data_IF_915297454258
#
_entry.id   IF_915297454258
#
_cell.length_a   1.000
_cell.length_b   1.000
_cell.length_c   1.000
_cell.angle_alpha   90.00
_cell.angle_beta   90.00
_cell.angle_gamma   90.00
#
_symmetry.space_group_name_H-M   'P 1'
#
loop_
_entity.id
_entity.type
_entity.pdbx_description
1 polymer ?
2 non-polymer ?
3 non-polymer ?
4 water ?
#
# COMPACT_ATOMS: atom_id res chain seq x y z
N UNK A 1 25.59 14.15 4.05
CA UNK A 1 25.51 14.91 5.29
C UNK A 1 24.12 15.55 5.41
N UNK A 2 23.70 16.34 4.41
CA UNK A 2 22.57 17.24 4.61
C UNK A 2 21.28 16.48 4.91
N UNK A 3 20.93 15.48 4.10
CA UNK A 3 19.62 14.83 4.22
C UNK A 3 19.80 13.31 4.21
N UNK A 4 19.32 12.67 5.27
CA UNK A 4 19.24 11.22 5.34
C UNK A 4 17.83 10.77 4.93
N UNK A 5 17.75 10.05 3.81
CA UNK A 5 16.51 9.47 3.31
C UNK A 5 16.46 8.01 3.73
N UNK A 6 15.42 7.63 4.47
CA UNK A 6 15.17 6.22 4.80
C UNK A 6 14.19 5.67 3.76
N UNK A 7 14.68 4.81 2.86
CA UNK A 7 13.83 4.22 1.85
C UNK A 7 14.30 4.51 0.43
N UNK A 8 14.63 3.46 -0.33
CA UNK A 8 14.89 3.58 -1.77
C UNK A 8 13.76 2.96 -2.61
N UNK A 9 12.54 2.90 -2.07
CA UNK A 9 11.38 2.57 -2.87
C UNK A 9 10.94 3.75 -3.71
N UNK A 10 9.79 3.57 -4.37
CA UNK A 10 9.28 4.61 -5.27
C UNK A 10 9.33 5.97 -4.62
N UNK A 11 8.97 6.03 -3.33
CA UNK A 11 8.89 7.29 -2.61
C UNK A 11 10.27 7.87 -2.30
N UNK A 12 11.28 7.02 -2.08
CA UNK A 12 12.60 7.48 -1.70
C UNK A 12 13.47 7.81 -2.90
N UNK A 13 13.26 7.09 -4.01
CA UNK A 13 13.84 7.51 -5.27
C UNK A 13 13.28 8.86 -5.70
N UNK A 14 11.99 9.08 -5.46
CA UNK A 14 11.39 10.33 -5.88
C UNK A 14 12.00 11.51 -5.11
N UNK A 15 12.11 11.38 -3.78
CA UNK A 15 12.66 12.47 -2.97
C UNK A 15 14.16 12.65 -3.27
N UNK A 16 14.88 11.56 -3.54
CA UNK A 16 16.27 11.71 -3.91
C UNK A 16 16.47 12.44 -5.23
N UNK A 17 15.57 12.22 -6.18
CA UNK A 17 15.58 13.00 -7.40
C UNK A 17 15.39 14.49 -7.09
N UNK A 18 14.49 14.80 -6.14
CA UNK A 18 14.10 16.20 -5.93
C UNK A 18 15.16 17.01 -5.19
N UNK A 19 15.91 16.38 -4.30
CA UNK A 19 17.05 17.04 -3.67
C UNK A 19 18.21 17.17 -4.65
N UNK A 20 18.49 16.10 -5.39
CA UNK A 20 19.54 16.16 -6.39
C UNK A 20 19.32 17.33 -7.36
N UNK A 21 18.08 17.52 -7.80
CA UNK A 21 17.77 18.63 -8.71
C UNK A 21 17.87 19.99 -8.03
N UNK A 22 17.95 20.04 -6.70
CA UNK A 22 18.26 21.26 -5.98
C UNK A 22 19.73 21.35 -5.58
N UNK A 23 20.48 20.25 -5.68
CA UNK A 23 21.85 20.20 -5.23
C UNK A 23 22.10 19.93 -3.77
N UNK A 24 21.15 19.33 -3.04
CA UNK A 24 21.35 19.05 -1.62
C UNK A 24 22.03 17.70 -1.49
N UNK A 25 23.08 17.65 -0.65
CA UNK A 25 23.71 16.38 -0.33
C UNK A 25 22.70 15.44 0.34
N UNK A 26 22.77 14.15 0.02
CA UNK A 26 21.84 13.20 0.61
C UNK A 26 22.29 11.77 0.37
N UNK A 27 21.74 10.87 1.17
CA UNK A 27 21.83 9.44 0.92
C UNK A 27 20.46 8.79 1.13
N UNK A 28 20.18 7.72 0.35
CA UNK A 28 19.10 6.77 0.68
C UNK A 28 19.72 5.51 1.25
N UNK A 29 19.39 5.22 2.49
CA UNK A 29 19.71 3.94 3.09
C UNK A 29 18.58 2.98 2.75
N UNK A 30 18.89 1.93 2.00
CA UNK A 30 17.91 0.86 1.66
C UNK A 30 18.38 -0.47 2.23
N UNK A 31 17.48 -1.22 2.85
CA UNK A 31 17.82 -2.53 3.48
C UNK A 31 17.92 -3.61 2.40
N UNK A 32 17.14 -3.47 1.35
CA UNK A 32 17.07 -4.49 0.30
C UNK A 32 18.33 -4.45 -0.57
N UNK A 33 18.65 -5.54 -1.28
CA UNK A 33 19.85 -5.59 -2.09
C UNK A 33 19.72 -4.78 -3.38
N UNK A 34 18.57 -4.16 -3.61
CA UNK A 34 18.41 -3.28 -4.78
C UNK A 34 17.28 -2.31 -4.49
N UNK A 35 17.15 -1.34 -5.37
CA UNK A 35 16.11 -0.31 -5.21
C UNK A 35 14.81 -0.87 -5.78
N UNK A 36 13.72 -0.18 -5.55
CA UNK A 36 12.45 -0.62 -6.09
C UNK A 36 11.36 -0.78 -5.04
N UNK A 37 11.74 -1.10 -3.81
CA UNK A 37 10.76 -1.23 -2.75
C UNK A 37 10.07 -2.59 -2.78
N UNK A 38 8.73 -2.56 -2.69
CA UNK A 38 7.95 -3.79 -2.69
C UNK A 38 7.95 -4.44 -4.07
N UNK A 39 7.94 -3.63 -5.12
CA UNK A 39 7.87 -4.17 -6.48
C UNK A 39 9.07 -5.02 -6.85
N UNK A 40 10.19 -4.84 -6.18
CA UNK A 40 11.36 -5.64 -6.46
C UNK A 40 11.19 -7.08 -5.97
N UNK A 41 10.41 -7.29 -4.90
CA UNK A 41 10.44 -8.51 -4.09
C UNK A 41 9.88 -9.78 -4.74
N UNK A 42 8.75 -9.74 -5.44
CA UNK A 42 8.45 -10.83 -6.38
C UNK A 42 9.44 -10.77 -7.54
N UNK A 43 10.05 -11.91 -7.85
CA UNK A 43 11.18 -11.94 -8.76
C UNK A 43 12.52 -11.97 -8.04
N UNK A 44 12.54 -11.58 -6.77
CA UNK A 44 13.64 -11.88 -5.86
C UNK A 44 13.26 -12.97 -4.88
N UNK A 45 12.07 -13.57 -5.01
CA UNK A 45 11.65 -14.65 -4.13
C UNK A 45 11.63 -14.29 -2.67
N UNK A 46 11.41 -13.02 -2.35
CA UNK A 46 11.54 -12.51 -1.00
C UNK A 46 10.18 -12.26 -0.37
N UNK A 47 10.13 -12.37 0.96
CA UNK A 47 8.88 -12.18 1.67
C UNK A 47 8.42 -10.73 1.69
N UNK A 48 7.65 -10.32 0.69
CA UNK A 48 7.06 -8.99 0.67
C UNK A 48 5.58 -9.05 0.34
N UNK A 49 4.89 -7.91 0.40
CA UNK A 49 3.44 -7.92 0.16
C UNK A 49 3.02 -8.49 -1.18
N UNK A 50 3.87 -8.36 -2.21
CA UNK A 50 3.58 -8.84 -3.54
C UNK A 50 3.76 -10.34 -3.72
N UNK A 51 3.47 -10.75 -4.95
CA UNK A 51 3.46 -12.12 -5.29
C UNK A 51 3.82 -12.13 -6.72
N UNK A 52 3.83 -13.27 -7.35
CA UNK A 52 4.30 -13.36 -8.73
C UNK A 52 3.32 -13.01 -9.79
N UNK A 53 2.08 -12.91 -9.41
CA UNK A 53 1.05 -12.60 -10.35
C UNK A 53 0.57 -11.23 -10.08
N UNK A 54 1.29 -10.51 -9.22
CA UNK A 54 0.90 -9.13 -8.94
C UNK A 54 1.20 -8.21 -10.13
N UNK A 55 0.23 -7.36 -10.44
CA UNK A 55 0.26 -6.35 -11.49
C UNK A 55 -0.21 -5.04 -10.90
N UNK A 56 -0.02 -3.98 -11.67
CA UNK A 56 -0.58 -2.70 -11.35
C UNK A 56 -2.10 -2.74 -11.43
N UNK A 57 -2.75 -1.96 -10.58
CA UNK A 57 -4.17 -1.64 -10.73
C UNK A 57 -4.38 -0.17 -11.04
N UNK A 58 -3.32 0.56 -11.38
CA UNK A 58 -3.42 1.94 -11.84
C UNK A 58 -2.83 2.03 -13.24
N UNK A 59 -3.29 3.04 -13.99
CA UNK A 59 -2.88 3.20 -15.38
C UNK A 59 -1.42 3.65 -15.47
N UNK A 60 -0.68 3.03 -16.38
CA UNK A 60 0.76 3.27 -16.41
C UNK A 60 1.07 4.76 -16.54
N UNK A 61 0.43 5.43 -17.50
CA UNK A 61 0.68 6.86 -17.70
C UNK A 61 0.36 7.66 -16.46
N UNK A 62 -0.62 7.20 -15.66
CA UNK A 62 -0.96 7.83 -14.39
C UNK A 62 -0.11 7.35 -13.22
N UNK A 63 0.72 6.31 -13.42
CA UNK A 63 1.54 5.73 -12.35
C UNK A 63 3.04 5.93 -12.50
N UNK A 64 3.56 6.06 -13.73
CA UNK A 64 4.96 6.33 -13.91
C UNK A 64 5.30 7.77 -13.58
N UNK A 65 6.58 7.98 -13.26
CA UNK A 65 7.05 9.32 -12.93
C UNK A 65 6.76 10.27 -14.10
N UNK A 66 6.24 11.45 -13.81
CA UNK A 66 5.78 12.36 -14.88
C UNK A 66 6.94 12.89 -15.72
N UNK A 67 8.14 12.70 -15.23
CA UNK A 67 9.35 13.16 -15.96
C UNK A 67 9.97 11.98 -16.68
N UNK A 68 9.66 10.78 -16.23
CA UNK A 68 10.27 9.57 -16.82
C UNK A 68 9.13 8.63 -17.16
N UNK A 69 8.63 8.69 -18.39
CA UNK A 69 7.56 7.80 -18.82
C UNK A 69 7.95 6.30 -18.79
N UNK A 70 6.96 5.44 -18.70
CA UNK A 70 7.29 4.00 -18.64
C UNK A 70 7.54 3.57 -20.09
N UNK A 71 8.31 2.50 -20.32
CA UNK A 71 8.49 2.00 -21.67
C UNK A 71 7.13 1.94 -22.40
N UNK A 72 7.07 2.32 -23.67
CA UNK A 72 5.76 2.40 -24.37
C UNK A 72 5.20 1.02 -24.74
N UNK A 73 6.07 0.03 -24.86
CA UNK A 73 5.63 -1.35 -25.13
C UNK A 73 5.11 -1.97 -23.83
N UNK A 74 5.09 -1.19 -22.76
CA UNK A 74 4.51 -1.68 -21.50
C UNK A 74 3.01 -1.63 -21.65
N UNK A 75 2.29 -2.52 -20.95
CA UNK A 75 0.85 -2.51 -20.98
C UNK A 75 0.22 -1.55 -19.97
N UNK A 76 -1.11 -1.42 -20.00
CA UNK A 76 -1.70 -0.47 -19.08
C UNK A 76 -1.49 -0.88 -17.63
N UNK A 77 -1.35 -2.17 -17.35
CA UNK A 77 -0.92 -2.62 -16.04
C UNK A 77 0.24 -3.57 -16.26
N UNK A 78 1.46 -3.10 -16.13
CA UNK A 78 2.61 -4.00 -16.16
C UNK A 78 2.64 -4.90 -14.93
N UNK A 79 3.37 -6.02 -15.07
CA UNK A 79 3.68 -6.95 -13.99
C UNK A 79 4.74 -6.36 -13.04
N UNK A 80 4.79 -6.93 -11.81
CA UNK A 80 5.77 -6.51 -10.81
C UNK A 80 7.21 -6.53 -11.34
N UNK A 81 7.53 -7.47 -12.22
CA UNK A 81 8.84 -7.46 -12.83
C UNK A 81 9.02 -6.23 -13.72
N UNK A 82 7.97 -5.82 -14.42
CA UNK A 82 8.12 -4.72 -15.37
C UNK A 82 8.30 -3.39 -14.66
N UNK A 83 7.61 -3.21 -13.52
CA UNK A 83 7.69 -1.94 -12.79
C UNK A 83 9.01 -1.82 -12.04
N UNK A 84 9.44 -2.89 -11.36
CA UNK A 84 10.69 -2.88 -10.61
C UNK A 84 11.89 -2.70 -11.53
N UNK A 85 11.81 -3.22 -12.76
CA UNK A 85 12.84 -2.89 -13.73
C UNK A 85 12.73 -1.43 -14.20
N UNK A 86 11.51 -0.86 -14.19
CA UNK A 86 11.35 0.55 -14.59
C UNK A 86 11.87 1.50 -13.53
N UNK A 87 11.67 1.16 -12.25
CA UNK A 87 12.16 2.00 -11.15
C UNK A 87 13.68 2.06 -11.14
N UNK A 88 14.34 0.92 -11.31
CA UNK A 88 15.78 0.92 -11.25
C UNK A 88 16.35 1.75 -12.39
N UNK A 89 15.82 1.58 -13.62
CA UNK A 89 16.37 2.33 -14.74
C UNK A 89 16.06 3.81 -14.58
N UNK A 90 15.07 4.12 -13.73
CA UNK A 90 14.85 5.51 -13.34
C UNK A 90 15.97 6.01 -12.46
N UNK A 91 16.35 5.22 -11.44
CA UNK A 91 17.47 5.57 -10.57
C UNK A 91 18.75 5.77 -11.39
N UNK A 92 18.95 4.94 -12.41
CA UNK A 92 20.09 5.08 -13.31
C UNK A 92 20.05 6.42 -14.04
N UNK A 93 18.91 6.74 -14.63
CA UNK A 93 18.77 7.94 -15.43
C UNK A 93 18.88 9.22 -14.60
N UNK A 94 18.68 9.11 -13.30
CA UNK A 94 18.81 10.25 -12.42
C UNK A 94 20.13 10.24 -11.70
N UNK A 95 20.94 9.20 -11.90
CA UNK A 95 22.21 9.13 -11.20
C UNK A 95 22.13 9.15 -9.68
N UNK A 96 21.17 8.40 -9.10
CA UNK A 96 20.98 8.41 -7.64
C UNK A 96 21.73 7.29 -6.92
N UNK A 97 22.13 6.24 -7.63
CA UNK A 97 22.66 5.05 -6.96
C UNK A 97 23.96 5.33 -6.24
N UNK A 98 24.76 6.30 -6.73
CA UNK A 98 25.93 6.71 -5.99
C UNK A 98 25.55 7.22 -4.60
N UNK A 99 24.37 7.83 -4.48
CA UNK A 99 23.81 8.28 -3.21
C UNK A 99 22.98 7.21 -2.52
N UNK A 100 23.03 5.96 -2.96
CA UNK A 100 22.21 4.90 -2.38
C UNK A 100 23.13 3.89 -1.70
N UNK A 101 22.80 3.53 -0.46
CA UNK A 101 23.43 2.42 0.23
C UNK A 101 22.42 1.29 0.28
N UNK A 102 22.75 0.24 -0.41
CA UNK A 102 21.89 -0.89 -0.40
C UNK A 102 22.30 -1.78 0.70
N UNK A 103 21.49 -2.75 0.97
CA UNK A 103 21.75 -3.62 2.08
C UNK A 103 22.20 -2.88 3.34
N UNK A 104 21.61 -1.74 3.62
CA UNK A 104 21.93 -0.98 4.81
C UNK A 104 20.65 -0.59 5.51
N UNK A 105 20.42 -1.11 6.69
CA UNK A 105 19.12 -0.87 7.35
C UNK A 105 19.25 0.09 8.52
N UNK A 106 18.60 1.24 8.42
CA UNK A 106 18.50 2.14 9.56
C UNK A 106 17.84 1.42 10.72
N UNK A 107 18.53 1.39 11.86
CA UNK A 107 18.00 0.71 13.03
C UNK A 107 17.43 1.67 14.09
N UNK A 108 17.88 2.91 14.13
CA UNK A 108 17.23 3.85 15.04
C UNK A 108 17.49 5.26 14.54
N UNK A 109 16.57 6.15 14.88
CA UNK A 109 16.67 7.57 14.55
C UNK A 109 16.32 8.37 15.81
N UNK A 110 17.17 9.34 16.16
CA UNK A 110 17.03 10.15 17.37
C UNK A 110 17.41 11.60 17.06
N UNK A 111 16.61 12.53 17.57
CA UNK A 111 16.93 13.94 17.40
C UNK A 111 17.77 14.46 18.57
N UNK A 112 18.85 15.17 18.22
CA UNK A 112 19.77 15.80 19.15
C UNK A 112 19.37 17.24 19.42
N UNK A 113 19.63 17.71 20.62
CA UNK A 113 19.16 19.04 21.02
C UNK A 113 19.71 20.19 20.19
N UNK A 114 20.64 19.91 19.29
CA UNK A 114 21.29 20.96 18.47
C UNK A 114 20.54 21.10 17.16
N UNK A 115 19.81 20.06 16.78
CA UNK A 115 19.04 20.08 15.55
C UNK A 115 19.29 18.86 14.71
N UNK A 116 20.53 18.59 14.30
CA UNK A 116 20.82 17.36 13.60
C UNK A 116 20.37 16.07 14.26
N UNK A 117 20.25 15.04 13.43
CA UNK A 117 19.73 13.75 13.93
C UNK A 117 20.78 12.67 13.76
N UNK A 118 21.05 11.92 14.82
CA UNK A 118 21.96 10.79 14.72
C UNK A 118 21.18 9.57 14.24
N UNK A 119 21.73 8.87 13.25
CA UNK A 119 21.05 7.79 12.53
C UNK A 119 22.00 6.60 12.49
N UNK A 120 21.67 5.54 13.22
CA UNK A 120 22.50 4.30 13.24
C UNK A 120 21.97 3.27 12.24
N UNK A 121 22.84 2.78 11.36
CA UNK A 121 22.43 1.84 10.30
C UNK A 121 23.15 0.50 10.45
N UNK A 122 22.56 -0.59 9.97
CA UNK A 122 23.19 -1.93 10.05
C UNK A 122 23.51 -2.41 8.64
N UNK A 123 24.76 -2.83 8.45
CA UNK A 123 25.20 -3.35 7.14
C UNK A 123 25.01 -4.84 7.03
N UNK A 124 25.40 -5.41 5.90
CA UNK A 124 25.23 -6.87 5.68
C UNK A 124 26.09 -7.64 6.67
N UNK A 125 27.11 -7.00 7.23
CA UNK A 125 28.07 -7.67 8.15
C UNK A 125 27.48 -7.86 9.55
N UNK A 126 26.24 -7.42 9.78
CA UNK A 126 25.69 -7.47 11.15
C UNK A 126 26.24 -6.32 11.97
N UNK A 127 27.12 -5.53 11.36
CA UNK A 127 27.74 -4.40 12.06
C UNK A 127 26.85 -3.17 12.00
N UNK A 128 26.99 -2.30 13.00
CA UNK A 128 26.17 -1.08 13.05
C UNK A 128 27.08 0.13 12.95
N UNK A 129 26.60 1.20 12.33
CA UNK A 129 27.36 2.47 12.25
C UNK A 129 26.43 3.59 12.68
N UNK A 130 26.93 4.57 13.43
CA UNK A 130 26.14 5.71 13.89
C UNK A 130 26.65 7.00 13.27
N UNK A 131 25.75 7.76 12.64
CA UNK A 131 26.05 8.98 11.89
C UNK A 131 25.08 10.10 12.24
N UNK A 132 25.57 11.34 12.17
CA UNK A 132 24.73 12.52 12.33
C UNK A 132 24.32 13.06 10.96
N UNK A 133 23.10 13.62 10.90
CA UNK A 133 22.54 14.16 9.64
C UNK A 133 21.70 15.39 9.92
N UNK A 134 21.76 16.36 9.01
CA UNK A 134 21.09 17.64 9.23
C UNK A 134 19.59 17.47 9.25
N UNK A 135 19.05 16.85 8.22
CA UNK A 135 17.64 16.50 8.20
C UNK A 135 17.50 15.04 7.81
N UNK A 136 16.32 14.49 8.12
CA UNK A 136 15.97 13.12 7.84
C UNK A 136 14.62 13.11 7.13
N UNK A 137 14.53 12.37 6.03
CA UNK A 137 13.26 12.17 5.33
C UNK A 137 12.91 10.71 5.46
N UNK A 138 11.76 10.42 6.08
CA UNK A 138 11.22 9.06 6.13
C UNK A 138 10.52 8.73 4.82
N UNK A 139 10.92 7.61 4.22
CA UNK A 139 10.34 7.16 2.95
C UNK A 139 10.15 5.64 2.94
N UNK A 140 9.81 5.05 4.11
CA UNK A 140 9.84 3.58 4.24
C UNK A 140 8.51 2.89 3.94
N UNK A 141 7.42 3.63 3.71
CA UNK A 141 6.17 3.01 3.30
C UNK A 141 5.50 2.26 4.43
N UNK A 142 4.17 2.14 4.36
CA UNK A 142 3.39 1.60 5.50
C UNK A 142 2.81 0.19 5.32
N UNK A 143 3.14 -0.54 4.27
CA UNK A 143 2.71 -1.96 4.09
C UNK A 143 3.93 -2.82 4.40
N UNK A 144 4.36 -2.80 5.65
CA UNK A 144 5.63 -3.45 6.00
C UNK A 144 5.50 -4.53 7.10
N UNK A 145 4.45 -4.51 7.90
CA UNK A 145 4.24 -5.58 8.91
C UNK A 145 2.86 -6.21 8.77
N UNK A 146 2.79 -7.55 8.62
CA UNK A 146 1.51 -8.27 8.47
C UNK A 146 0.47 -8.14 9.59
N UNK A 147 -0.77 -7.86 9.22
CA UNK A 147 -1.84 -7.64 10.18
C UNK A 147 -2.68 -8.92 10.26
N UNK A 148 -2.64 -9.58 11.39
CA UNK A 148 -3.33 -10.85 11.58
C UNK A 148 -4.69 -10.62 12.19
N UNK A 149 -5.56 -11.63 12.18
CA UNK A 149 -6.78 -11.56 12.99
C UNK A 149 -6.42 -11.40 14.47
N UNK A 150 -7.24 -10.62 15.19
CA UNK A 150 -6.90 -10.26 16.57
C UNK A 150 -6.73 -11.48 17.47
N UNK A 151 -7.70 -12.48 17.54
CA UNK A 151 -7.28 -13.84 17.91
C UNK A 151 -7.29 -14.77 16.71
N UNK A 152 -6.28 -15.63 16.62
CA UNK A 152 -6.38 -16.74 15.70
C UNK A 152 -7.56 -17.61 16.13
N UNK A 153 -8.41 -18.08 15.20
CA UNK A 153 -9.50 -18.98 15.57
C UNK A 153 -9.01 -20.20 16.32
N UNK A 154 -9.90 -20.85 17.08
CA UNK A 154 -9.49 -21.89 18.00
C UNK A 154 -8.95 -23.10 17.25
N UNK A 155 -8.05 -23.83 17.91
CA UNK A 155 -7.39 -24.99 17.32
C UNK A 155 -6.33 -24.69 16.30
N UNK A 156 -6.09 -23.40 16.00
CA UNK A 156 -5.01 -23.01 15.09
C UNK A 156 -3.68 -23.60 15.52
N UNK A 157 -3.49 -23.79 16.82
CA UNK A 157 -2.26 -24.37 17.33
C UNK A 157 -2.06 -25.78 16.80
N UNK A 158 -3.12 -26.58 16.83
CA UNK A 158 -3.11 -27.93 16.27
C UNK A 158 -3.94 -27.91 14.99
N UNK A 159 -3.36 -27.32 13.94
CA UNK A 159 -4.01 -27.29 12.63
C UNK A 159 -3.45 -28.33 11.66
N UNK A 160 -2.31 -28.95 11.95
CA UNK A 160 -1.77 -30.00 11.10
C UNK A 160 -1.64 -29.56 9.65
N UNK A 161 -1.76 -28.25 9.41
CA UNK A 161 -1.60 -27.65 8.10
C UNK A 161 -0.67 -26.45 8.19
N UNK A 162 -0.85 -25.52 7.25
CA UNK A 162 0.07 -24.40 7.11
C UNK A 162 -0.71 -23.11 7.03
N UNK A 163 -0.47 -22.22 7.99
CA UNK A 163 -1.21 -20.93 8.07
C UNK A 163 -0.25 -19.78 7.79
N UNK A 164 -0.54 -19.00 6.76
CA UNK A 164 0.40 -17.93 6.35
C UNK A 164 -0.28 -16.59 6.07
N UNK A 165 0.52 -15.56 5.83
CA UNK A 165 0.00 -14.22 5.46
C UNK A 165 0.39 -13.93 4.01
N UNK A 166 -0.25 -12.94 3.40
CA UNK A 166 -0.01 -12.52 2.01
C UNK A 166 1.46 -12.20 1.74
N UNK A 167 2.20 -11.91 2.79
CA UNK A 167 3.62 -11.51 2.61
C UNK A 167 4.45 -12.74 2.31
N UNK A 168 4.05 -13.88 2.83
CA UNK A 168 4.84 -15.12 2.67
C UNK A 168 4.32 -15.87 1.46
N UNK A 169 3.31 -15.35 0.79
CA UNK A 169 2.82 -16.00 -0.42
C UNK A 169 3.58 -15.62 -1.66
N UNK A 170 3.92 -16.61 -2.44
CA UNK A 170 4.68 -16.35 -3.60
C UNK A 170 4.05 -16.72 -4.94
N UNK A 171 3.90 -18.01 -5.23
CA UNK A 171 3.43 -18.41 -6.56
C UNK A 171 2.20 -19.21 -6.61
N UNK A 172 1.90 -19.94 -5.59
CA UNK A 172 0.72 -20.81 -5.75
C UNK A 172 1.17 -22.09 -6.37
N UNK A 173 1.96 -22.02 -7.44
CA UNK A 173 2.60 -23.24 -7.87
C UNK A 173 3.18 -24.03 -6.71
N UNK A 174 3.52 -23.33 -5.61
CA UNK A 174 3.85 -23.96 -4.35
C UNK A 174 2.66 -24.66 -3.71
N UNK A 175 1.44 -24.40 -4.18
CA UNK A 175 0.22 -24.98 -3.62
C UNK A 175 -0.44 -25.97 -4.58
N UNK A 176 0.34 -26.49 -5.54
CA UNK A 176 -0.18 -27.32 -6.61
C UNK A 176 -0.87 -28.56 -6.08
N UNK A 177 -2.18 -28.64 -6.29
CA UNK A 177 -2.89 -29.83 -5.89
C UNK A 177 -3.39 -29.83 -4.47
N UNK A 178 -3.09 -28.80 -3.69
CA UNK A 178 -3.47 -28.77 -2.29
C UNK A 178 -4.80 -28.04 -2.11
N UNK A 179 -5.16 -27.77 -0.85
CA UNK A 179 -6.46 -27.21 -0.48
C UNK A 179 -6.25 -25.99 0.42
N UNK A 180 -6.59 -24.80 -0.11
CA UNK A 180 -6.24 -23.53 0.52
C UNK A 180 -7.49 -22.69 0.74
N UNK A 181 -7.59 -22.09 1.93
CA UNK A 181 -8.54 -21.03 2.23
C UNK A 181 -7.81 -19.68 2.17
N UNK A 182 -8.29 -18.79 1.31
CA UNK A 182 -7.86 -17.39 1.27
C UNK A 182 -8.77 -16.60 2.20
N UNK A 183 -8.20 -15.87 3.17
CA UNK A 183 -8.99 -15.07 4.11
C UNK A 183 -8.85 -13.61 3.72
N UNK A 184 -9.92 -13.05 3.16
CA UNK A 184 -9.93 -11.64 2.85
C UNK A 184 -10.76 -11.36 1.62
N UNK A 185 -11.07 -10.07 1.44
CA UNK A 185 -11.75 -9.60 0.24
C UNK A 185 -11.06 -8.35 -0.30
N UNK A 186 -9.77 -8.15 0.07
CA UNK A 186 -9.00 -7.03 -0.44
C UNK A 186 -8.20 -7.40 -1.66
N UNK A 187 -7.59 -6.37 -2.26
CA UNK A 187 -6.72 -6.52 -3.41
C UNK A 187 -5.76 -7.71 -3.32
N UNK A 188 -5.27 -8.02 -2.12
CA UNK A 188 -4.41 -9.19 -2.01
C UNK A 188 -5.21 -10.50 -1.98
N UNK A 189 -6.42 -10.51 -1.42
CA UNK A 189 -7.19 -11.76 -1.36
C UNK A 189 -7.67 -12.18 -2.74
N UNK A 190 -8.43 -11.30 -3.39
CA UNK A 190 -8.94 -11.58 -4.74
C UNK A 190 -7.80 -12.03 -5.65
N UNK A 191 -6.64 -11.35 -5.60
CA UNK A 191 -5.53 -11.74 -6.46
C UNK A 191 -5.03 -13.16 -6.12
N UNK A 192 -4.98 -13.50 -4.84
CA UNK A 192 -4.31 -14.75 -4.48
C UNK A 192 -5.26 -15.93 -4.68
N UNK A 193 -6.52 -15.80 -4.27
CA UNK A 193 -7.53 -16.80 -4.58
C UNK A 193 -7.50 -17.15 -6.06
N UNK A 194 -7.46 -16.17 -6.94
CA UNK A 194 -7.36 -16.42 -8.39
C UNK A 194 -6.05 -17.06 -8.83
N UNK A 195 -4.92 -16.75 -8.18
CA UNK A 195 -3.62 -17.41 -8.49
C UNK A 195 -3.78 -18.88 -8.11
N UNK A 196 -4.27 -19.16 -6.92
CA UNK A 196 -4.67 -20.54 -6.63
C UNK A 196 -5.88 -20.66 -7.54
N UNK A 197 -6.53 -21.75 -7.77
CA UNK A 197 -7.65 -21.77 -8.76
C UNK A 197 -7.04 -22.05 -10.13
N UNK A 198 -5.72 -22.01 -10.19
CA UNK A 198 -5.05 -22.41 -11.44
C UNK A 198 -3.99 -23.41 -11.01
N UNK A 199 -3.77 -23.53 -9.71
CA UNK A 199 -2.73 -24.42 -9.16
C UNK A 199 -3.34 -25.32 -8.08
N UNK A 200 -4.14 -24.76 -7.19
CA UNK A 200 -4.72 -25.52 -6.09
C UNK A 200 -5.78 -26.50 -6.61
N UNK A 201 -5.94 -27.61 -5.86
CA UNK A 201 -7.00 -28.56 -6.18
C UNK A 201 -8.36 -27.96 -5.90
N UNK A 202 -8.50 -27.32 -4.75
CA UNK A 202 -9.69 -26.55 -4.40
C UNK A 202 -9.20 -25.25 -3.77
N UNK A 203 -10.00 -24.19 -3.94
CA UNK A 203 -9.58 -22.85 -3.54
C UNK A 203 -10.79 -22.15 -2.92
N UNK A 204 -10.75 -21.91 -1.61
CA UNK A 204 -11.86 -21.28 -0.91
C UNK A 204 -11.51 -19.85 -0.57
N UNK A 205 -12.56 -19.01 -0.47
CA UNK A 205 -12.40 -17.58 -0.23
C UNK A 205 -13.28 -17.16 0.93
N UNK A 206 -12.72 -17.21 2.14
CA UNK A 206 -13.46 -16.85 3.34
C UNK A 206 -13.55 -15.33 3.50
N UNK A 207 -14.77 -14.84 3.71
CA UNK A 207 -14.96 -13.41 3.88
C UNK A 207 -15.80 -13.15 5.12
N UNK A 208 -15.53 -12.01 5.76
CA UNK A 208 -16.29 -11.59 6.93
C UNK A 208 -17.28 -10.48 6.60
N UNK A 209 -16.95 -9.59 5.68
CA UNK A 209 -17.85 -8.51 5.32
C UNK A 209 -17.84 -8.32 3.81
N UNK A 210 -18.96 -7.83 3.28
CA UNK A 210 -19.07 -7.58 1.86
C UNK A 210 -18.35 -6.31 1.46
N UNK A 211 -17.60 -6.38 0.35
CA UNK A 211 -16.92 -5.25 -0.26
C UNK A 211 -17.41 -5.09 -1.69
N UNK A 212 -17.25 -3.90 -2.23
CA UNK A 212 -17.75 -3.61 -3.57
C UNK A 212 -16.68 -4.00 -4.59
N UNK A 213 -16.81 -5.22 -5.12
CA UNK A 213 -15.89 -5.73 -6.13
C UNK A 213 -16.20 -5.02 -7.44
N UNK A 214 -15.19 -4.39 -8.04
CA UNK A 214 -15.36 -3.53 -9.20
C UNK A 214 -14.35 -3.91 -10.28
N UNK A 215 -14.73 -3.97 -11.56
CA UNK A 215 -13.75 -4.31 -12.60
C UNK A 215 -12.71 -3.21 -12.74
N UNK A 216 -11.49 -3.62 -13.09
CA UNK A 216 -10.40 -2.69 -13.40
C UNK A 216 -10.83 -1.60 -14.37
N UNK A 217 -11.69 -1.92 -15.32
CA UNK A 217 -12.06 -1.06 -16.41
C UNK A 217 -13.57 -0.87 -16.46
N UNK A 218 -14.03 0.32 -16.82
CA UNK A 218 -15.41 0.53 -17.25
C UNK A 218 -15.41 1.44 -18.47
N UNK A 219 -16.20 1.09 -19.48
CA UNK A 219 -16.21 1.80 -20.77
C UNK A 219 -14.84 1.81 -21.41
N UNK A 220 -14.02 0.78 -21.18
CA UNK A 220 -12.70 0.75 -21.75
C UNK A 220 -11.70 1.51 -20.92
N UNK A 221 -12.17 2.55 -20.22
CA UNK A 221 -11.33 3.40 -19.38
C UNK A 221 -11.19 2.80 -17.98
N UNK A 222 -9.95 2.65 -17.54
CA UNK A 222 -9.68 2.18 -16.18
C UNK A 222 -10.34 3.13 -15.19
N UNK A 223 -10.55 2.62 -13.99
CA UNK A 223 -11.24 3.39 -12.93
C UNK A 223 -10.44 4.62 -12.48
N UNK A 224 -9.20 4.77 -12.93
CA UNK A 224 -8.34 5.89 -12.51
C UNK A 224 -8.35 6.99 -13.57
N UNK A 225 -8.51 6.65 -14.83
CA UNK A 225 -8.58 7.69 -15.88
C UNK A 225 -9.98 8.32 -15.85
N UNK A 226 -10.93 7.62 -15.27
CA UNK A 226 -12.31 8.17 -15.12
C UNK A 226 -12.25 9.24 -14.04
N UNK A 227 -11.50 9.05 -12.98
CA UNK A 227 -11.54 10.12 -11.97
C UNK A 227 -10.65 11.31 -12.37
N UNK A 228 -10.19 11.37 -13.62
CA UNK A 228 -9.43 12.54 -14.11
C UNK A 228 -10.19 13.09 -15.32
N UNK A 229 -11.15 12.32 -15.80
CA UNK A 229 -11.93 12.72 -16.98
C UNK A 229 -12.77 13.93 -16.63
N UNK A 230 -12.90 14.91 -17.55
CA UNK A 230 -13.61 16.13 -17.18
C UNK A 230 -15.05 15.79 -16.79
N UNK A 231 -15.70 14.97 -17.60
CA UNK A 231 -17.11 14.58 -17.34
C UNK A 231 -17.30 14.07 -15.92
N UNK A 232 -16.54 13.05 -15.52
CA UNK A 232 -16.74 12.46 -14.18
C UNK A 232 -16.70 13.59 -13.15
N UNK A 233 -15.71 14.46 -13.27
CA UNK A 233 -15.51 15.51 -12.26
C UNK A 233 -16.63 16.54 -12.37
N UNK A 234 -17.19 16.74 -13.55
CA UNK A 234 -18.22 17.72 -13.72
C UNK A 234 -19.56 17.21 -13.25
N UNK A 235 -19.58 16.07 -12.61
CA UNK A 235 -20.79 15.55 -12.02
C UNK A 235 -20.64 15.61 -10.51
N UNK A 236 -21.72 15.75 -9.79
CA UNK A 236 -21.66 15.77 -8.36
C UNK A 236 -21.23 14.46 -7.75
N UNK A 237 -21.73 14.18 -6.58
CA UNK A 237 -21.43 12.93 -5.97
C UNK A 237 -22.51 11.94 -6.24
N UNK A 238 -23.74 12.33 -6.00
CA UNK A 238 -24.84 11.45 -6.21
C UNK A 238 -25.02 11.18 -7.69
N UNK A 239 -24.41 11.98 -8.52
CA UNK A 239 -24.44 11.70 -9.93
C UNK A 239 -23.42 10.61 -10.18
N UNK A 240 -22.29 10.68 -9.48
CA UNK A 240 -21.28 9.63 -9.62
C UNK A 240 -21.71 8.33 -8.94
N UNK A 241 -22.38 8.42 -7.79
CA UNK A 241 -22.71 7.22 -7.01
C UNK A 241 -23.63 6.29 -7.79
N UNK A 242 -24.73 6.82 -8.31
CA UNK A 242 -25.62 6.01 -9.14
C UNK A 242 -25.05 5.77 -10.54
N UNK A 243 -24.20 6.67 -11.05
CA UNK A 243 -23.50 6.39 -12.30
C UNK A 243 -22.78 5.06 -12.21
N UNK A 244 -22.02 4.87 -11.15
CA UNK A 244 -21.23 3.62 -11.02
C UNK A 244 -22.18 2.46 -10.74
N UNK A 245 -23.24 2.69 -9.98
CA UNK A 245 -24.12 1.57 -9.59
C UNK A 245 -24.72 0.97 -10.83
N UNK A 246 -25.21 1.82 -11.70
CA UNK A 246 -25.81 1.33 -12.96
C UNK A 246 -24.75 0.60 -13.76
N UNK A 247 -23.55 1.16 -13.82
CA UNK A 247 -22.43 0.57 -14.59
C UNK A 247 -21.99 -0.77 -13.99
N UNK A 248 -21.99 -0.85 -12.69
CA UNK A 248 -21.54 -2.10 -12.02
C UNK A 248 -22.64 -3.14 -12.18
N UNK A 249 -23.91 -2.75 -12.06
CA UNK A 249 -24.89 -3.81 -12.28
C UNK A 249 -24.95 -4.22 -13.74
N UNK A 250 -24.71 -3.29 -14.67
CA UNK A 250 -24.68 -3.73 -16.08
C UNK A 250 -23.41 -4.51 -16.37
N UNK A 251 -22.36 -4.31 -15.59
CA UNK A 251 -21.11 -4.99 -15.90
C UNK A 251 -20.99 -6.33 -15.19
N UNK A 252 -21.40 -6.41 -13.92
CA UNK A 252 -21.32 -7.65 -13.17
C UNK A 252 -22.60 -7.97 -12.41
N UNK A 253 -23.68 -7.23 -12.62
CA UNK A 253 -24.90 -7.52 -11.91
C UNK A 253 -24.79 -7.24 -10.42
N UNK A 254 -25.38 -8.14 -9.64
CA UNK A 254 -25.42 -8.04 -8.20
C UNK A 254 -24.41 -9.01 -7.63
N UNK A 255 -23.62 -8.56 -6.65
CA UNK A 255 -22.64 -9.42 -6.03
C UNK A 255 -23.29 -10.62 -5.35
N UNK A 256 -24.51 -10.46 -4.84
CA UNK A 256 -25.16 -11.56 -4.12
C UNK A 256 -25.33 -12.79 -5.01
N UNK A 257 -25.44 -12.59 -6.31
CA UNK A 257 -25.52 -13.68 -7.27
C UNK A 257 -24.16 -14.33 -7.54
N UNK A 258 -23.16 -14.00 -6.75
CA UNK A 258 -21.89 -14.68 -6.81
C UNK A 258 -21.55 -15.35 -5.49
N UNK A 259 -22.43 -15.23 -4.50
CA UNK A 259 -22.18 -15.82 -3.20
C UNK A 259 -21.54 -14.89 -2.21
N UNK A 260 -21.36 -13.63 -2.57
CA UNK A 260 -20.68 -12.60 -1.79
C UNK A 260 -21.69 -11.77 -1.03
N UNK A 261 -21.39 -11.50 0.23
CA UNK A 261 -22.23 -10.57 1.01
C UNK A 261 -22.35 -9.22 0.33
N UNK A 262 -23.53 -8.67 0.47
CA UNK A 262 -23.79 -7.32 -0.03
C UNK A 262 -23.23 -6.33 1.00
N UNK A 263 -22.50 -5.31 0.52
CA UNK A 263 -21.92 -4.32 1.40
C UNK A 263 -22.95 -3.54 2.22
N UNK A 264 -22.67 -3.32 3.49
CA UNK A 264 -23.55 -2.53 4.37
C UNK A 264 -23.38 -1.05 4.11
N UNK A 265 -22.55 -0.68 3.14
CA UNK A 265 -22.32 0.73 2.79
C UNK A 265 -22.22 0.81 1.26
N UNK A 266 -22.76 1.86 0.63
CA UNK A 266 -22.77 1.99 -0.82
C UNK A 266 -21.40 2.27 -1.45
N UNK A 267 -21.30 2.06 -2.76
CA UNK A 267 -20.04 2.36 -3.46
C UNK A 267 -19.55 3.74 -3.01
N UNK A 268 -18.26 3.87 -2.69
CA UNK A 268 -17.61 5.16 -2.29
C UNK A 268 -17.59 5.28 -0.77
N UNK A 269 -18.28 4.38 -0.08
CA UNK A 269 -18.29 4.38 1.40
C UNK A 269 -17.81 3.02 1.90
N UNK A 270 -17.75 2.05 1.01
CA UNK A 270 -17.30 0.68 1.36
C UNK A 270 -16.14 0.37 0.44
N UNK A 271 -14.98 0.03 0.99
CA UNK A 271 -13.76 -0.09 0.16
C UNK A 271 -14.03 -0.89 -1.10
N UNK A 272 -13.51 -0.40 -2.21
CA UNK A 272 -13.68 -1.13 -3.46
C UNK A 272 -12.48 -2.01 -3.62
N UNK A 273 -12.71 -3.21 -4.13
CA UNK A 273 -11.60 -4.09 -4.45
C UNK A 273 -11.70 -4.28 -5.92
N UNK A 274 -10.65 -3.95 -6.64
CA UNK A 274 -10.69 -4.03 -8.12
C UNK A 274 -10.19 -5.39 -8.59
N UNK A 275 -11.04 -6.11 -9.30
CA UNK A 275 -10.63 -7.39 -9.90
C UNK A 275 -11.29 -7.54 -11.26
N UNK A 276 -10.66 -8.31 -12.11
CA UNK A 276 -11.19 -8.59 -13.46
C UNK A 276 -11.24 -10.10 -13.58
N UNK A 277 -11.06 -10.80 -12.47
CA UNK A 277 -10.95 -12.28 -12.51
C UNK A 277 -11.84 -13.00 -11.48
N UNK A 278 -11.87 -12.59 -10.23
CA UNK A 278 -12.55 -13.32 -9.12
C UNK A 278 -13.98 -13.79 -9.41
N UNK A 279 -14.86 -12.91 -9.84
CA UNK A 279 -16.26 -13.30 -10.02
C UNK A 279 -16.32 -14.38 -11.09
N UNK A 280 -15.55 -14.22 -12.16
CA UNK A 280 -15.47 -15.24 -13.19
C UNK A 280 -14.69 -16.46 -12.74
N UNK A 281 -14.03 -16.42 -11.58
CA UNK A 281 -13.52 -17.64 -10.98
C UNK A 281 -14.57 -18.32 -10.12
N UNK A 282 -15.50 -17.55 -9.55
CA UNK A 282 -16.61 -18.17 -8.84
C UNK A 282 -17.52 -18.87 -9.84
N UNK A 283 -17.95 -18.15 -10.88
CA UNK A 283 -18.84 -18.66 -11.92
C UNK A 283 -18.28 -19.89 -12.66
N UNK A 284 -16.97 -20.16 -12.55
CA UNK A 284 -16.42 -21.40 -13.09
C UNK A 284 -16.10 -22.41 -12.00
N UNK A 285 -16.45 -22.12 -10.76
CA UNK A 285 -16.18 -23.00 -9.65
C UNK A 285 -14.73 -23.11 -9.29
N UNK A 286 -13.85 -22.28 -9.86
CA UNK A 286 -12.44 -22.40 -9.55
C UNK A 286 -12.14 -21.90 -8.13
N UNK A 287 -12.95 -20.96 -7.62
CA UNK A 287 -12.87 -20.46 -6.23
C UNK A 287 -14.26 -20.56 -5.63
N UNK A 288 -14.35 -20.95 -4.37
CA UNK A 288 -15.68 -21.12 -3.75
C UNK A 288 -15.93 -20.17 -2.58
N UNK A 289 -16.91 -19.28 -2.70
CA UNK A 289 -17.16 -18.28 -1.64
C UNK A 289 -17.57 -18.92 -0.31
N UNK A 290 -16.93 -18.45 0.74
CA UNK A 290 -17.16 -18.97 2.08
C UNK A 290 -17.50 -17.81 3.03
N UNK A 291 -17.99 -18.10 4.23
CA UNK A 291 -18.02 -17.07 5.27
C UNK A 291 -16.74 -17.09 6.10
N UNK A 292 -16.79 -16.53 7.31
CA UNK A 292 -15.64 -16.45 8.20
C UNK A 292 -15.19 -17.84 8.67
N UNK A 293 -13.94 -17.92 9.16
CA UNK A 293 -13.38 -19.16 9.70
C UNK A 293 -13.64 -19.23 11.21
N UNK A 294 -14.19 -20.36 11.66
CA UNK A 294 -14.61 -20.51 13.05
C UNK A 294 -13.72 -21.37 13.91
N UNK A 295 -12.83 -22.18 13.33
CA UNK A 295 -12.12 -23.23 14.05
C UNK A 295 -11.14 -23.93 13.11
N UNK A 296 -10.15 -24.62 13.70
CA UNK A 296 -9.27 -25.52 12.96
C UNK A 296 -9.40 -26.93 13.54
N UNK A 297 -10.36 -27.68 13.00
CA UNK A 297 -10.74 -29.00 13.48
C UNK A 297 -9.91 -30.07 12.76
N UNK A 298 -8.64 -30.15 13.14
CA UNK A 298 -7.78 -31.24 12.67
C UNK A 298 -7.00 -30.88 11.39
N UNK A 299 -7.33 -31.56 10.30
CA UNK A 299 -6.80 -31.23 8.97
C UNK A 299 -7.78 -30.41 8.16
N UNK A 300 -8.90 -30.00 8.77
CA UNK A 300 -9.96 -29.23 8.11
C UNK A 300 -10.17 -27.92 8.85
N UNK A 301 -10.76 -26.95 8.16
CA UNK A 301 -11.19 -25.69 8.77
C UNK A 301 -12.71 -25.61 8.72
N UNK A 302 -13.29 -25.18 9.84
CA UNK A 302 -14.75 -25.11 10.01
C UNK A 302 -15.19 -23.66 9.90
N UNK A 303 -16.24 -23.43 9.12
CA UNK A 303 -16.72 -22.07 8.88
C UNK A 303 -17.96 -21.76 9.70
N UNK A 304 -18.33 -20.49 9.63
CA UNK A 304 -19.37 -19.94 10.48
C UNK A 304 -20.78 -20.39 10.06
N UNK A 305 -21.00 -20.78 8.82
CA UNK A 305 -22.32 -21.31 8.47
C UNK A 305 -22.45 -22.77 8.88
N UNK A 306 -21.36 -23.43 9.22
CA UNK A 306 -21.41 -24.81 9.64
C UNK A 306 -20.54 -25.75 8.84
N UNK A 307 -20.07 -25.34 7.66
CA UNK A 307 -19.33 -26.28 6.84
C UNK A 307 -17.93 -26.56 7.36
N UNK A 308 -17.47 -27.76 7.05
CA UNK A 308 -16.10 -28.22 7.20
C UNK A 308 -15.39 -28.13 5.86
N UNK A 309 -14.06 -28.03 5.91
CA UNK A 309 -13.40 -28.33 4.65
C UNK A 309 -11.98 -28.78 4.88
N UNK A 310 -11.55 -29.90 4.30
CA UNK A 310 -10.13 -30.25 4.36
C UNK A 310 -9.29 -29.16 3.71
N UNK A 311 -8.23 -28.74 4.43
CA UNK A 311 -7.39 -27.63 4.04
C UNK A 311 -5.95 -27.93 4.42
N UNK A 312 -5.06 -27.97 3.42
CA UNK A 312 -3.63 -28.09 3.66
C UNK A 312 -2.98 -26.75 4.03
N UNK A 313 -3.62 -25.63 3.69
CA UNK A 313 -3.08 -24.31 3.99
C UNK A 313 -4.19 -23.28 4.09
N UNK A 314 -3.86 -22.16 4.74
CA UNK A 314 -4.69 -20.96 4.82
C UNK A 314 -3.76 -19.74 4.77
N UNK A 315 -3.90 -18.92 3.74
CA UNK A 315 -3.11 -17.70 3.60
C UNK A 315 -4.00 -16.51 3.93
N UNK A 316 -3.70 -15.85 5.06
CA UNK A 316 -4.47 -14.69 5.53
C UNK A 316 -4.06 -13.44 4.74
N UNK A 317 -4.98 -12.95 3.92
CA UNK A 317 -4.82 -11.68 3.21
C UNK A 317 -5.55 -10.56 3.97
N UNK A 318 -5.11 -10.41 5.21
CA UNK A 318 -5.77 -9.60 6.21
C UNK A 318 -5.16 -8.21 6.35
N UNK A 319 -4.26 -7.80 5.46
CA UNK A 319 -3.79 -6.43 5.46
C UNK A 319 -2.41 -6.25 6.04
N UNK A 320 -2.12 -5.04 6.48
CA UNK A 320 -0.77 -4.75 7.02
C UNK A 320 -0.88 -3.69 8.10
N UNK A 321 0.15 -3.58 8.92
CA UNK A 321 0.17 -2.53 9.96
C UNK A 321 1.25 -1.50 9.62
N UNK A 322 0.97 -0.24 9.95
CA UNK A 322 1.97 0.84 9.75
C UNK A 322 2.88 0.86 10.96
N UNK A 323 4.11 0.42 10.79
CA UNK A 323 5.11 0.51 11.87
C UNK A 323 6.30 1.34 11.40
N UNK A 324 6.92 2.10 12.28
CA UNK A 324 8.17 2.81 11.94
C UNK A 324 9.17 2.44 13.04
N UNK A 325 9.68 1.21 13.06
CA UNK A 325 10.50 0.75 14.18
C UNK A 325 11.76 1.55 14.55
N UNK A 326 12.27 2.28 13.59
CA UNK A 326 13.50 3.03 13.78
C UNK A 326 13.27 4.36 14.50
N UNK A 327 12.00 4.79 14.68
CA UNK A 327 11.62 5.94 15.50
C UNK A 327 11.18 5.53 16.89
N UNK A 328 12.08 5.50 17.87
CA UNK A 328 11.64 5.18 19.24
C UNK A 328 10.59 6.16 19.74
N UNK A 329 10.62 7.35 19.16
CA UNK A 329 9.72 8.45 19.58
C UNK A 329 8.26 8.12 19.36
N UNK A 330 7.97 7.18 18.49
CA UNK A 330 6.56 6.94 18.18
C UNK A 330 6.22 7.47 16.81
N UNK A 331 5.56 6.64 15.99
CA UNK A 331 5.08 7.10 14.66
C UNK A 331 4.21 8.33 14.90
N UNK A 332 4.14 9.28 13.94
CA UNK A 332 3.40 10.53 14.22
C UNK A 332 1.93 10.26 14.47
N UNK A 333 1.52 9.88 15.69
CA UNK A 333 0.12 9.39 15.90
C UNK A 333 -0.71 10.17 16.93
N UNK A 334 -2.06 10.12 16.83
CA UNK A 334 -2.99 10.85 17.74
C UNK A 334 -3.65 9.97 18.79
N UNK A 335 -3.67 8.64 18.64
CA UNK A 335 -4.17 7.70 19.68
C UNK A 335 -5.67 7.46 19.53
N UNK A 336 -6.33 8.23 18.69
CA UNK A 336 -7.75 7.96 18.41
C UNK A 336 -7.80 7.15 17.11
N UNK A 337 -6.63 6.72 16.62
CA UNK A 337 -6.53 6.04 15.31
C UNK A 337 -6.12 7.04 14.25
N UNK A 338 -5.17 7.93 14.57
CA UNK A 338 -4.88 9.03 13.60
C UNK A 338 -3.42 9.49 13.54
N UNK A 339 -3.00 10.00 12.38
CA UNK A 339 -1.60 10.46 12.15
C UNK A 339 -1.45 11.94 12.53
N UNK A 340 -0.29 12.33 13.03
CA UNK A 340 0.01 13.75 13.36
C UNK A 340 0.99 14.32 12.34
N UNK A 341 0.49 14.74 11.20
CA UNK A 341 1.39 15.23 10.14
C UNK A 341 0.77 16.38 9.38
N UNK A 342 1.24 17.59 9.64
CA UNK A 342 0.85 18.80 8.91
C UNK A 342 0.92 18.54 7.40
N UNK A 343 -0.22 18.59 6.73
CA UNK A 343 -0.29 18.39 5.27
C UNK A 343 0.20 16.98 4.96
N UNK A 344 0.03 16.06 5.90
CA UNK A 344 0.31 14.61 5.68
C UNK A 344 1.80 14.30 5.56
N UNK A 345 2.66 15.23 5.98
CA UNK A 345 4.12 15.05 5.81
C UNK A 345 4.88 15.58 7.02
N UNK A 346 4.49 16.74 7.53
CA UNK A 346 5.34 17.41 8.54
C UNK A 346 4.90 17.24 9.99
N UNK A 347 5.78 16.71 10.85
CA UNK A 347 5.50 16.63 12.26
C UNK A 347 5.65 18.04 12.84
N UNK A 348 4.75 18.45 13.71
CA UNK A 348 4.75 19.85 14.15
C UNK A 348 5.80 20.09 15.22
N UNK A 349 6.12 19.06 15.96
CA UNK A 349 7.02 19.18 17.10
C UNK A 349 8.47 18.95 16.73
N UNK A 350 8.76 18.33 15.59
CA UNK A 350 10.11 17.90 15.28
C UNK A 350 10.59 18.60 14.02
N UNK A 351 11.40 19.64 14.13
CA UNK A 351 11.95 20.25 12.93
C UNK A 351 12.96 19.31 12.28
N UNK A 352 12.87 19.20 10.95
CA UNK A 352 13.85 18.49 10.16
C UNK A 352 13.49 17.07 9.82
N UNK A 353 12.33 16.59 10.24
CA UNK A 353 11.84 15.28 9.81
C UNK A 353 10.63 15.46 8.90
N UNK A 354 10.65 14.76 7.78
CA UNK A 354 9.55 14.76 6.84
C UNK A 354 9.12 13.32 6.67
N UNK A 355 7.89 13.14 6.20
CA UNK A 355 7.38 11.78 5.91
C UNK A 355 6.85 11.83 4.51
N UNK A 356 7.45 11.02 3.65
CA UNK A 356 7.02 10.99 2.22
C UNK A 356 6.38 9.63 1.90
N UNK A 357 5.14 9.68 1.43
CA UNK A 357 4.41 8.47 1.02
C UNK A 357 3.43 7.95 2.05
N UNK A 358 3.17 8.65 3.14
CA UNK A 358 2.26 8.11 4.18
C UNK A 358 0.94 8.76 3.85
N UNK A 359 0.49 8.50 2.65
CA UNK A 359 -0.82 9.02 2.22
C UNK A 359 -1.51 7.87 1.48
N UNK A 360 -2.84 7.89 1.41
CA UNK A 360 -3.64 6.87 0.68
C UNK A 360 -4.65 7.55 -0.20
N UNK A 361 -4.36 7.68 -1.50
CA UNK A 361 -5.29 8.30 -2.38
C UNK A 361 -6.17 7.33 -3.17
N UNK A 362 -7.06 7.86 -3.98
CA UNK A 362 -7.81 6.99 -4.91
C UNK A 362 -6.92 6.98 -6.13
N UNK A 363 -6.47 5.82 -6.50
CA UNK A 363 -5.52 5.67 -7.58
C UNK A 363 -4.07 5.75 -7.14
N UNK A 364 -3.23 5.92 -8.17
CA UNK A 364 -1.79 5.96 -7.97
C UNK A 364 -1.40 7.08 -7.01
N UNK A 365 -0.43 6.78 -6.16
CA UNK A 365 0.19 7.74 -5.26
C UNK A 365 1.25 8.60 -5.95
N UNK A 366 1.75 8.19 -7.14
CA UNK A 366 3.01 8.72 -7.69
C UNK A 366 3.10 10.24 -7.68
N UNK A 367 2.07 10.92 -8.19
CA UNK A 367 2.11 12.39 -8.25
C UNK A 367 2.10 12.97 -6.85
N UNK A 368 1.39 12.33 -5.91
CA UNK A 368 1.40 12.82 -4.54
C UNK A 368 2.82 12.81 -3.98
N UNK A 369 3.55 11.70 -4.16
CA UNK A 369 4.90 11.70 -3.61
C UNK A 369 5.82 12.59 -4.44
N UNK A 370 5.53 12.79 -5.74
CA UNK A 370 6.31 13.76 -6.51
C UNK A 370 6.16 15.15 -5.93
N UNK A 371 4.92 15.54 -5.58
CA UNK A 371 4.70 16.82 -4.95
C UNK A 371 5.32 16.88 -3.56
N UNK A 372 5.09 15.85 -2.73
CA UNK A 372 5.68 15.88 -1.40
C UNK A 372 7.19 16.06 -1.49
N UNK A 373 7.82 15.42 -2.49
CA UNK A 373 9.27 15.46 -2.67
C UNK A 373 9.75 16.86 -3.06
N UNK A 374 9.04 17.52 -3.96
CA UNK A 374 9.46 18.85 -4.37
C UNK A 374 9.29 19.85 -3.24
N UNK A 375 8.22 19.72 -2.45
CA UNK A 375 8.01 20.65 -1.34
C UNK A 375 9.04 20.41 -0.21
N UNK A 376 9.34 19.15 0.11
CA UNK A 376 10.36 18.87 1.12
C UNK A 376 11.75 19.37 0.67
N UNK A 377 12.05 19.37 -0.63
CA UNK A 377 13.32 19.93 -1.09
C UNK A 377 13.43 21.42 -0.72
N UNK A 378 12.39 22.21 -1.03
CA UNK A 378 12.47 23.63 -0.69
C UNK A 378 12.31 23.86 0.82
N UNK A 379 11.78 22.90 1.58
CA UNK A 379 11.80 23.04 3.04
C UNK A 379 13.21 22.88 3.60
N UNK A 380 14.01 21.99 3.01
CA UNK A 380 15.34 21.66 3.53
C UNK A 380 16.27 22.86 3.40
N UNK A 381 16.39 23.42 2.21
CA UNK A 381 17.35 24.49 2.01
C UNK A 381 16.75 25.88 2.19
N UNK A 382 15.51 25.96 2.69
CA UNK A 382 14.91 27.21 3.13
C UNK A 382 14.08 27.97 2.11
N UNK A 383 14.03 27.51 0.85
CA UNK A 383 13.15 28.11 -0.16
C UNK A 383 11.66 27.88 0.13
N UNK A 384 11.32 27.25 1.26
CA UNK A 384 9.95 27.26 1.75
C UNK A 384 10.01 27.14 3.27
N UNK A 385 9.01 27.69 3.95
CA UNK A 385 8.87 27.56 5.40
C UNK A 385 7.47 27.06 5.75
N UNK A 386 7.31 26.73 7.03
CA UNK A 386 6.17 26.15 7.73
C UNK A 386 5.53 27.17 8.68
N UNK A 387 4.24 26.98 9.00
CA UNK A 387 3.62 27.78 10.07
C UNK A 387 4.28 27.54 11.42
N UNK A 388 3.83 28.32 12.39
CA UNK A 388 4.18 28.01 13.76
C UNK A 388 3.62 26.63 14.13
N UNK A 389 4.15 26.09 15.23
CA UNK A 389 3.74 24.76 15.69
C UNK A 389 2.22 24.69 15.88
N UNK A 390 1.65 25.69 16.56
CA UNK A 390 0.23 25.65 16.87
C UNK A 390 -0.61 25.74 15.61
N UNK A 391 -0.15 26.51 14.62
CA UNK A 391 -0.87 26.61 13.36
C UNK A 391 -0.80 25.31 12.56
N UNK A 392 0.37 24.67 12.56
CA UNK A 392 0.47 23.33 12.01
C UNK A 392 -0.57 22.42 12.66
N UNK A 393 -0.74 22.51 13.98
CA UNK A 393 -1.67 21.60 14.64
C UNK A 393 -3.12 21.92 14.33
N UNK A 394 -3.41 23.13 13.85
CA UNK A 394 -4.76 23.46 13.43
C UNK A 394 -5.09 22.82 12.09
N UNK A 395 -4.15 22.80 11.14
CA UNK A 395 -4.38 22.07 9.90
C UNK A 395 -4.61 20.60 10.18
N UNK A 396 -3.82 20.02 11.07
CA UNK A 396 -3.92 18.56 11.32
C UNK A 396 -5.25 18.27 12.02
N UNK A 397 -5.73 19.18 12.84
CA UNK A 397 -6.98 18.99 13.56
C UNK A 397 -8.17 19.19 12.68
N UNK A 398 -8.02 19.97 11.63
CA UNK A 398 -9.13 20.10 10.67
C UNK A 398 -9.16 18.85 9.83
N UNK A 399 -8.00 18.27 9.56
CA UNK A 399 -7.98 17.08 8.68
C UNK A 399 -8.57 15.95 9.48
N UNK A 400 -8.13 15.79 10.70
CA UNK A 400 -8.83 14.82 11.58
C UNK A 400 -10.15 15.57 11.83
N UNK A 401 -11.05 15.12 12.67
CA UNK A 401 -12.27 15.94 12.84
C UNK A 401 -12.73 16.39 11.47
N UNK A 402 -12.68 15.49 10.50
CA UNK A 402 -13.14 15.78 9.12
C UNK A 402 -13.14 14.47 8.38
N UNK A 403 -12.13 13.65 8.63
CA UNK A 403 -12.08 12.29 8.04
C UNK A 403 -13.15 11.45 8.73
N UNK A 404 -13.82 12.01 9.73
CA UNK A 404 -14.92 11.29 10.42
C UNK A 404 -16.22 11.58 9.67
N UNK A 405 -16.26 12.62 8.87
CA UNK A 405 -17.48 13.00 8.17
C UNK A 405 -17.58 12.44 6.77
N UNK A 406 -16.49 12.46 6.04
CA UNK A 406 -16.48 11.93 4.70
C UNK A 406 -16.29 10.47 4.88
N UNK A 407 -15.67 10.11 5.99
CA UNK A 407 -15.44 8.71 6.27
C UNK A 407 -15.99 8.41 7.63
N UNK A 408 -15.15 7.87 8.48
CA UNK A 408 -15.59 7.59 9.81
C UNK A 408 -14.41 7.17 10.59
N UNK A 409 -14.60 6.84 11.85
CA UNK A 409 -13.48 6.29 12.60
C UNK A 409 -13.24 4.89 12.07
N UNK A 410 -12.00 4.39 12.12
CA UNK A 410 -11.70 3.05 11.64
C UNK A 410 -10.26 2.74 11.83
N UNK A 411 -9.58 2.26 10.79
CA UNK A 411 -8.16 2.03 10.88
C UNK A 411 -7.44 2.65 9.73
N UNK A 412 -6.71 3.73 9.99
CA UNK A 412 -5.84 4.33 8.97
C UNK A 412 -6.60 5.20 7.99
N UNK A 413 -7.67 5.81 8.45
CA UNK A 413 -8.39 6.76 7.58
C UNK A 413 -7.64 8.07 7.65
N UNK A 414 -6.63 8.08 8.51
CA UNK A 414 -5.92 9.32 8.73
C UNK A 414 -4.80 9.60 7.74
N UNK A 415 -4.47 8.69 6.83
CA UNK A 415 -3.54 8.98 5.76
C UNK A 415 -4.27 9.10 4.42
N UNK A 416 -5.55 9.46 4.46
CA UNK A 416 -6.42 9.40 3.31
C UNK A 416 -6.68 10.80 2.77
N UNK A 417 -6.69 10.94 1.43
CA UNK A 417 -6.93 12.22 0.78
C UNK A 417 -7.49 12.00 -0.62
N UNK A 418 -8.13 13.04 -1.15
CA UNK A 418 -8.45 13.23 -2.56
C UNK A 418 -7.18 13.48 -3.36
N UNK A 419 -7.19 13.06 -4.62
CA UNK A 419 -6.05 13.37 -5.48
C UNK A 419 -6.03 14.84 -5.84
N UNK A 420 -7.15 15.34 -6.40
CA UNK A 420 -7.22 16.63 -7.04
C UNK A 420 -6.82 17.81 -6.19
N UNK A 421 -7.64 18.15 -5.19
CA UNK A 421 -7.37 19.37 -4.41
C UNK A 421 -6.14 19.28 -3.53
N UNK A 422 -5.72 18.07 -3.13
CA UNK A 422 -4.47 17.93 -2.39
C UNK A 422 -3.28 18.34 -3.24
N UNK A 423 -3.20 17.81 -4.47
CA UNK A 423 -2.19 18.21 -5.44
C UNK A 423 -2.45 19.59 -6.03
N UNK A 424 -3.67 20.13 -5.84
CA UNK A 424 -3.95 21.49 -6.24
C UNK A 424 -3.09 22.48 -5.47
N UNK A 425 -2.67 22.10 -4.26
CA UNK A 425 -1.90 22.95 -3.37
C UNK A 425 -0.40 22.79 -3.59
N UNK A 426 0.05 22.89 -4.84
CA UNK A 426 1.47 22.71 -5.14
C UNK A 426 1.83 23.40 -6.47
#
# INVERSE_FOLDING_TARGET
MRVCVIGAGLSGLAVGHALKERGISFVCLEKAPDVGGIWRQPGAGERGPGYRTLHLNTAKQLTGYADFPMPDAYPLYPRHSQVAAYLRSFAEWAGLLDHVELRTEVVSVRQDADGPWTVVSRGADGAQVSRRFEQVVVASGHHNEPALPDPLPAGADSFAGTILHSLDYRDGGDFAGRRVVVVGLGASAVDIAADLSRHAERTLLSVRRGLHIVPKQLFGMSVDEIAEAPWWNEMSFDERRRWVEQALLVARGRLSDYGLPEPDHPVFSSATTLSDEILSRIRHGAVTPKPAIASFDGDRVVFTDGTSEPADAVVYCTGFHMTFPFLPAGCPMSADGSVELYRRVVPADRPGLYFVGLVRPVGAITRLVEAQAEWVARLVDGAAVLPAADQMREEIGTYLTGIVQRYGRTEGASIQVDVGPYLAEFRESLPV
#
